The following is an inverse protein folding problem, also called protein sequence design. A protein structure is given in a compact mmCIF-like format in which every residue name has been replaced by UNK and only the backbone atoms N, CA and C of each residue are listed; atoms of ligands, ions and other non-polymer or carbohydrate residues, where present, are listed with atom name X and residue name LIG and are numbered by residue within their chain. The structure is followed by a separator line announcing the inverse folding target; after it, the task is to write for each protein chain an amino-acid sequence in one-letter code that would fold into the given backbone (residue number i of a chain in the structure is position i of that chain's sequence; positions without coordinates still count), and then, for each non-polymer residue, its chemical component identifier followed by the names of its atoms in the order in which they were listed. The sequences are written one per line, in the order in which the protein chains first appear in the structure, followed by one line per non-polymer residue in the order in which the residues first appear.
data_IF_672537998787
#
_entry.id   IF_672537998787
#
_cell.length_a   1.000
_cell.length_b   1.000
_cell.length_c   1.000
_cell.angle_alpha   90.00
_cell.angle_beta   90.00
_cell.angle_gamma   90.00
#
_symmetry.space_group_name_H-M   'P 1'
#
loop_
_entity.id
_entity.type
_entity.pdbx_description
1 polymer ?
#
# COMPACT_ATOMS: atom_id res chain seq x y z
N UNK A 1 -5.89 -14.66 -8.21
CA UNK A 1 -4.90 -13.80 -7.61
C UNK A 1 -5.13 -12.61 -7.03
N UNK A 2 -5.17 -12.64 -5.90
CA UNK A 2 -6.32 -11.15 -5.27
C UNK A 2 -6.50 -11.26 -3.74
N UNK A 3 -6.18 -12.98 -3.17
CA UNK A 3 -6.08 -13.76 -2.01
C UNK A 3 -5.48 -12.77 -1.24
N UNK A 4 -4.57 -11.93 -1.33
CA UNK A 4 -3.97 -11.00 -0.64
C UNK A 4 -2.69 -12.22 0.23
N UNK A 5 -2.23 -13.63 -0.44
CA UNK A 5 -0.93 -14.55 -0.35
C UNK A 5 0.38 -14.42 -0.81
N UNK A 6 0.72 -12.83 -0.96
CA UNK A 6 2.54 -12.80 -1.44
C UNK A 6 3.36 -12.54 -0.17
N UNK A 7 4.35 -11.99 -0.28
CA UNK A 7 5.16 -11.80 0.32
C UNK A 7 5.12 -10.19 0.50
N UNK A 8 4.14 -10.31 1.70
CA UNK A 8 4.18 -8.45 2.29
C UNK A 8 4.37 -8.36 3.20
N UNK A 9 5.54 -7.33 3.51
CA UNK A 9 5.87 -6.88 4.75
C UNK A 9 4.73 -6.30 5.69
N UNK A 10 4.56 -6.42 7.02
CA UNK A 10 3.44 -6.00 7.66
C UNK A 10 4.12 -4.87 8.36
N UNK A 11 2.98 -3.56 8.46
CA UNK A 11 3.32 -2.53 9.20
C UNK A 11 2.20 -2.19 10.09
N UNK A 12 2.15 -3.12 10.60
CA UNK A 12 0.93 -3.03 12.02
C UNK A 12 1.83 -1.22 13.26
N UNK A 13 3.13 -1.15 12.86
CA UNK A 13 3.64 -0.18 13.12
C UNK A 13 2.98 1.22 13.27
N UNK A 14 2.25 1.75 11.48
CA UNK A 14 1.63 2.19 11.20
C UNK A 14 0.30 2.49 11.16
N UNK A 15 -0.78 1.37 11.03
CA UNK A 15 -2.05 1.33 11.11
C UNK A 15 -2.22 -0.55 11.24
N UNK A 16 -2.91 -1.09 11.72
CA UNK A 16 -2.97 -2.35 12.43
C UNK A 16 -4.08 -3.35 11.18
N UNK A 17 -2.61 -4.17 10.89
CA UNK A 17 -3.17 -5.08 9.56
C UNK A 17 -2.78 -4.46 8.53
N UNK A 18 -2.32 -3.07 8.59
CA UNK A 18 -1.34 -2.65 7.26
C UNK A 18 -0.36 -3.94 6.44
N UNK A 19 -0.37 -4.12 5.29
CA UNK A 19 0.93 -4.90 4.80
C UNK A 19 1.46 -3.95 3.44
N UNK A 20 2.41 -3.96 3.70
CA UNK A 20 3.61 -3.53 1.80
C UNK A 20 3.84 -4.72 1.41
N UNK A 21 3.71 -4.17 0.11
CA UNK A 21 4.56 -5.03 -0.89
C UNK A 21 4.77 -4.02 -1.98
N UNK A 22 6.57 -4.65 -2.61
CA UNK A 22 7.13 -4.17 -3.60
C UNK A 22 6.28 -4.75 -5.03
N UNK A 23 6.17 -4.06 -5.80
CA UNK A 23 6.04 -4.21 -7.36
C UNK A 23 6.87 -3.59 -8.46
N UNK A 24 8.02 -3.89 -8.89
CA UNK A 24 9.26 -3.18 -9.84
C UNK A 24 9.27 -2.14 -8.22
N UNK A 25 8.90 -0.71 -9.56
CA UNK A 25 9.20 0.37 -8.47
C UNK A 25 8.05 1.39 -7.91
N UNK A 26 7.09 0.42 -7.56
CA UNK A 26 5.49 1.08 -6.93
C UNK A 26 5.69 0.07 -5.68
N UNK A 27 5.43 0.88 -4.36
CA UNK A 27 5.20 0.28 -3.06
C UNK A 27 3.90 0.21 -3.09
N UNK A 28 2.93 -0.81 -2.76
CA UNK A 28 2.08 -1.29 -2.34
C UNK A 28 1.44 -1.53 -1.64
N UNK A 29 0.83 -0.41 -0.74
CA UNK A 29 -0.30 -0.79 0.52
C UNK A 29 -1.78 -1.16 0.45
N UNK A 30 -1.50 -2.54 1.08
CA UNK A 30 -2.97 -3.03 1.33
C UNK A 30 -3.30 -3.43 2.63
N UNK A 31 -4.36 -3.94 3.41
CA UNK A 31 -5.32 -4.89 4.21
C UNK A 31 -5.72 -5.76 3.78
N UNK A 32 -5.29 -7.03 4.50
CA UNK A 32 -6.22 -8.21 4.32
C UNK A 32 -7.69 -8.02 4.89
N UNK A 33 -8.21 -8.41 3.94
CA UNK A 33 -9.83 -8.39 4.25
C UNK A 33 -10.48 -9.94 4.09
N UNK A 34 -10.33 -11.18 5.11
CA UNK A 34 -11.22 -12.15 5.80
C UNK A 34 -12.16 -12.58 4.42
N UNK A 35 -12.48 -13.39 3.52
CA UNK A 35 -13.47 -13.65 2.57
C UNK A 35 -13.81 -12.65 1.02
N UNK A 36 -12.65 -11.22 1.56
CA UNK A 36 -12.81 -10.70 0.66
C UNK A 36 -11.37 -10.58 0.02
N UNK A 37 -11.03 -9.73 -1.80
CA UNK A 37 -10.07 -9.00 -1.88
C UNK A 37 -9.54 -8.20 -1.08
N UNK A 38 -7.96 -7.92 -0.89
CA UNK A 38 -6.87 -7.03 -0.46
C UNK A 38 -7.89 -6.04 -0.54
N UNK A 39 -7.53 -4.52 0.16
CA UNK A 39 -7.97 -3.23 0.01
C UNK A 39 -6.57 -2.84 -0.12
N UNK A 40 -6.58 -2.23 -1.41
CA UNK A 40 -5.66 -1.27 -1.54
C UNK A 40 -5.94 -0.02 -1.17
N UNK A 41 -5.13 0.46 0.06
CA UNK A 41 -4.80 1.82 0.68
C UNK A 41 -4.57 3.12 -0.42
N UNK A 42 -2.97 2.19 -0.98
CA UNK A 42 -2.02 3.23 -1.59
C UNK A 42 -1.39 2.63 -2.62
N UNK A 43 -1.00 3.24 -4.04
CA UNK A 43 0.49 2.64 -4.60
C UNK A 43 1.17 3.58 -4.87
N UNK A 44 2.14 4.03 -4.24
CA UNK A 44 3.01 4.80 -4.05
C UNK A 44 4.46 4.43 -5.04
N UNK A 45 5.20 5.17 -6.16
CA UNK A 45 6.35 5.20 -6.83
C UNK A 45 7.26 5.58 -5.84
N UNK A 46 8.52 4.56 -6.01
CA UNK A 46 9.46 4.67 -4.91
C UNK A 46 10.57 6.17 -5.22
N UNK A 47 10.31 6.94 -6.39
CA UNK A 47 10.76 7.91 -6.36
C UNK A 47 10.02 9.30 -6.14
N UNK A 48 8.49 8.94 -5.70
CA UNK A 48 7.69 10.21 -5.98
C UNK A 48 7.66 10.58 -4.31
N UNK A 49 8.37 12.06 -4.17
CA UNK A 49 7.61 13.04 -3.19
C UNK A 49 6.62 12.78 -2.63
N UNK A 50 5.60 12.15 -1.88
CA UNK A 50 4.14 11.90 -1.38
C UNK A 50 4.22 13.56 -0.64
N UNK A 51 4.82 13.87 -0.31
CA UNK A 51 4.18 15.54 0.29
C UNK A 51 4.22 16.80 -0.92
N UNK A 52 5.10 16.49 -1.68
CA UNK A 52 4.87 17.32 -2.93
C UNK A 52 3.74 16.59 -3.64
N UNK A 53 3.05 15.96 -4.22
CA UNK A 53 2.21 15.28 -4.83
C UNK A 53 0.86 15.43 -3.93
N UNK A 54 1.21 15.16 -2.57
CA UNK A 54 -0.29 15.54 -1.75
C UNK A 54 -0.38 17.16 -1.61
N UNK A 55 0.29 18.23 -1.66
CA UNK A 55 0.14 19.54 -1.67
C UNK A 55 -0.31 19.91 -2.74
N UNK A 56 -0.05 19.14 -4.39
CA UNK A 56 -0.07 19.29 -5.35
C UNK A 56 -1.85 19.42 -5.73
N UNK A 57 -2.42 18.17 -4.89
CA UNK A 57 -3.68 17.90 -5.42
C UNK A 57 -4.97 18.74 -4.46
N UNK A 58 -3.91 19.16 -3.00
CA UNK A 58 -4.97 19.77 -2.33
C UNK A 58 -4.98 21.61 -2.30
N UNK A 59 -4.48 21.53 -3.56
CA UNK A 59 -4.74 23.05 -4.32
C UNK A 59 -6.39 22.77 -5.07
#
# INVERSE_FOLDING_TARGET
MASGDGPFKARDDILPGLRMVWSGKHCIFCMHRPGAPALILAVLHERMDIVARLTARLR
#
